data_IF_024707383934
#
_entry.id   IF_024707383934
#
_cell.length_a   1.000
_cell.length_b   1.000
_cell.length_c   1.000
_cell.angle_alpha   90.00
_cell.angle_beta   90.00
_cell.angle_gamma   90.00
#
_symmetry.space_group_name_H-M   'P 1'
#
loop_
_entity.id
_entity.type
_entity.pdbx_description
1 polymer ?
#
# COMPACT_ATOMS: atom_id res chain seq x y z
N UNK A 1 -13.47 36.34 6.40
CA UNK A 1 -13.27 35.71 7.58
C UNK A 1 -11.66 35.11 7.19
N UNK A 2 -10.84 35.84 8.44
CA UNK A 2 -9.63 34.68 8.49
C UNK A 2 -9.41 33.43 9.03
N UNK A 3 -10.05 32.26 8.36
CA UNK A 3 -9.57 31.31 8.75
C UNK A 3 -8.56 30.67 9.17
N UNK A 4 -8.18 30.49 11.12
CA UNK A 4 -6.52 30.11 11.67
C UNK A 4 -6.45 28.96 10.34
N UNK A 5 -5.02 28.84 10.71
CA UNK A 5 -4.57 27.81 9.26
C UNK A 5 -4.62 26.29 10.51
N UNK A 6 -4.83 25.25 9.82
CA UNK A 6 -5.17 23.61 10.20
C UNK A 6 -3.75 23.76 10.95
N UNK A 7 -4.39 22.88 12.40
CA UNK A 7 -3.65 22.53 13.47
C UNK A 7 -2.26 21.45 12.81
N UNK A 8 -1.02 21.61 12.50
CA UNK A 8 0.10 21.09 12.23
C UNK A 8 0.15 19.09 11.98
N UNK A 9 -0.36 19.19 13.17
CA UNK A 9 -0.37 17.71 13.99
C UNK A 9 -1.93 17.35 13.22
N UNK A 10 -2.75 17.57 12.72
CA UNK A 10 -3.63 17.06 12.40
C UNK A 10 -3.86 16.92 10.93
N UNK A 11 -2.55 17.78 10.34
CA UNK A 11 -1.63 17.35 9.59
C UNK A 11 -1.23 16.35 9.09
N UNK A 12 -0.43 15.97 9.78
CA UNK A 12 0.60 15.38 10.02
C UNK A 12 -0.33 13.80 10.15
N UNK A 13 -1.21 14.01 10.69
CA UNK A 13 -2.22 12.51 10.96
C UNK A 13 -2.64 12.07 9.63
N UNK A 14 -3.37 13.63 9.08
CA UNK A 14 -3.49 12.97 7.47
C UNK A 14 -2.75 12.51 6.66
N UNK A 15 -1.18 13.17 6.85
CA UNK A 15 -0.11 12.56 6.05
C UNK A 15 0.00 11.00 5.99
N UNK A 16 0.15 10.67 7.16
CA UNK A 16 0.64 9.56 7.59
C UNK A 16 -1.00 8.77 7.18
N UNK A 17 -2.17 8.48 7.64
CA UNK A 17 -2.98 8.22 7.09
C UNK A 17 -3.39 7.73 6.04
N UNK A 18 -2.87 8.82 4.81
CA UNK A 18 -3.09 8.59 3.50
C UNK A 18 -1.81 7.50 3.08
N UNK A 19 -0.78 7.61 3.56
CA UNK A 19 0.72 6.80 3.15
C UNK A 19 0.39 5.33 3.82
N UNK A 20 -0.72 5.35 4.56
CA UNK A 20 -0.80 3.67 5.20
C UNK A 20 -2.18 3.02 4.33
N UNK A 21 -2.90 3.54 4.02
CA UNK A 21 -4.26 3.27 3.19
C UNK A 21 -3.88 2.95 2.32
N UNK A 22 -2.41 3.98 1.49
CA UNK A 22 -2.12 3.63 0.14
C UNK A 22 -0.94 2.57 -0.18
N UNK A 23 -0.78 1.74 1.20
CA UNK A 23 0.04 0.34 1.73
C UNK A 23 -0.73 0.01 1.96
N UNK A 24 -2.09 -0.01 2.23
CA UNK A 24 -3.24 -0.90 2.26
C UNK A 24 -3.76 -1.61 0.69
N UNK A 25 -3.90 -0.51 0.21
CA UNK A 25 -4.33 -0.87 -0.95
C UNK A 25 -3.55 -1.34 -1.95
N UNK A 26 -2.16 -1.04 -1.75
CA UNK A 26 -1.13 -2.06 -2.02
C UNK A 26 -0.87 -3.40 -2.07
N UNK A 27 -1.15 -3.42 -0.74
CA UNK A 27 -0.99 -4.86 0.12
C UNK A 27 -2.34 -5.71 -0.57
N UNK A 28 -3.48 -4.97 -0.11
CA UNK A 28 -4.58 -5.88 -0.31
C UNK A 28 -4.94 -6.37 -1.84
N UNK A 29 -4.21 -5.62 -2.61
CA UNK A 29 -4.16 -5.52 -4.18
C UNK A 29 -3.22 -6.83 -4.54
N UNK A 30 -2.00 -6.80 -3.51
CA UNK A 30 -1.44 -7.97 -4.47
C UNK A 30 -1.63 -9.32 -3.75
N UNK A 31 -2.03 -9.66 -2.35
CA UNK A 31 -2.32 -10.36 -2.00
C UNK A 31 -3.52 -11.41 -2.75
N UNK A 32 -4.78 -10.62 -3.08
CA UNK A 32 -5.34 -11.02 -4.03
C UNK A 32 -4.91 -11.32 -4.98
N UNK A 33 -4.01 -10.80 -5.73
CA UNK A 33 -3.05 -11.27 -7.10
C UNK A 33 -2.26 -12.69 -6.50
N UNK A 34 -1.33 -12.50 -5.74
CA UNK A 34 -0.94 -13.78 -5.06
C UNK A 34 -2.04 -15.10 -5.09
N UNK A 35 -2.55 -15.08 -4.08
CA UNK A 35 -3.67 -15.77 -3.44
C UNK A 35 -4.52 -16.65 -4.97
N UNK A 36 -4.99 -15.94 -5.82
CA UNK A 36 -5.31 -16.39 -7.31
C UNK A 36 -4.45 -17.24 -7.56
N UNK A 37 -3.21 -16.88 -7.67
CA UNK A 37 -2.00 -17.83 -8.02
C UNK A 37 -2.43 -19.17 -7.57
N UNK A 38 -2.51 -19.37 -6.50
CA UNK A 38 -2.80 -20.57 -5.52
C UNK A 38 -4.33 -21.43 -5.72
N UNK A 39 -4.79 -20.48 -6.88
CA UNK A 39 -6.09 -21.22 -6.98
C UNK A 39 -7.07 -20.50 -6.02
N UNK A 40 -7.32 -20.08 -5.05
CA UNK A 40 -8.50 -19.43 -4.00
C UNK A 40 -9.22 -18.42 -4.29
N UNK A 41 -10.15 -18.67 -5.39
CA UNK A 41 -10.77 -17.94 -5.58
C UNK A 41 -11.65 -16.88 -4.63
N UNK A 42 -11.94 -17.53 -3.77
CA UNK A 42 -12.95 -16.64 -2.92
C UNK A 42 -12.17 -15.83 -1.68
N UNK A 43 -10.98 -16.30 -1.22
CA UNK A 43 -9.95 -15.12 -0.75
C UNK A 43 -9.54 -14.22 -1.73
N UNK A 44 -9.30 -14.73 -3.30
CA UNK A 44 -8.56 -13.63 -3.87
C UNK A 44 -10.00 -12.65 -4.23
N UNK A 45 -11.03 -12.63 -4.37
CA UNK A 45 -12.28 -12.06 -4.18
C UNK A 45 -12.25 -11.32 -2.90
N UNK A 46 -12.18 -11.51 -1.63
CA UNK A 46 -12.56 -10.79 -0.63
C UNK A 46 -11.25 -9.98 -0.22
N UNK A 47 -10.14 -10.43 -0.15
CA UNK A 47 -8.88 -9.13 -0.53
C UNK A 47 -8.83 -8.22 -1.70
N UNK A 48 -9.41 -8.50 -2.61
CA UNK A 48 -9.51 -7.70 -3.68
C UNK A 48 -11.12 -6.40 -3.34
N UNK A 49 -11.67 -6.90 -2.92
CA UNK A 49 -12.90 -5.92 -2.29
C UNK A 49 -11.59 -5.01 -0.72
N UNK A 50 -11.76 -5.16 -0.49
CA UNK A 50 -10.75 -4.75 0.61
C UNK A 50 -9.86 -3.99 0.37
N UNK A 51 -9.48 -4.14 -1.10
CA UNK A 51 -8.36 -3.19 -1.41
C UNK A 51 -8.98 -2.09 -2.33
N UNK A 52 -10.43 -2.42 -2.40
CA UNK A 52 -11.06 -1.30 -2.81
C UNK A 52 -11.84 -0.46 -1.87
N UNK A 53 -12.08 -1.07 -0.55
CA UNK A 53 -12.83 -0.27 0.16
C UNK A 53 -11.46 0.60 0.84
N UNK A 54 -10.25 0.12 0.81
CA UNK A 54 -9.08 1.19 1.28
C UNK A 54 -8.57 2.35 0.03
N UNK A 55 -9.14 2.32 -0.55
CA UNK A 55 -9.03 3.64 -1.91
C UNK A 55 -10.13 4.14 -1.40
N UNK A 56 -11.38 3.80 -1.32
CA UNK A 56 -12.43 4.78 -0.68
C UNK A 56 -11.97 5.64 0.88
N UNK A 57 -10.73 5.07 1.38
CA UNK A 57 -10.32 5.68 2.47
C UNK A 57 -9.42 6.91 2.19
N UNK A 58 -8.44 6.33 1.25
CA UNK A 58 -7.62 7.14 0.37
C UNK A 58 -8.01 8.49 -0.21
N UNK A 59 -9.43 8.42 -0.94
CA UNK A 59 -10.38 9.45 -1.33
C UNK A 59 -11.04 10.54 -0.26
N UNK A 60 -11.31 9.87 0.39
CA UNK A 60 -11.64 10.67 2.08
C UNK A 60 -10.42 11.12 2.35
N UNK A 61 -9.14 10.59 2.88
CA UNK A 61 -8.16 11.49 3.20
C UNK A 61 -7.81 12.66 2.63
N UNK A 62 -8.01 12.59 0.84
CA UNK A 62 -7.66 13.73 0.30
C UNK A 62 -8.53 14.68 0.00
N UNK A 63 -9.57 14.39 0.33
CA UNK A 63 -10.93 15.44 0.45
C UNK A 63 -10.55 16.24 1.72
N UNK A 64 -10.56 15.37 2.61
CA UNK A 64 -9.98 16.10 3.75
C UNK A 64 -9.30 17.17 4.08
N UNK A 65 -7.97 16.51 3.47
CA UNK A 65 -6.76 17.28 3.19
C UNK A 65 -7.23 18.64 2.38
N UNK A 66 -7.91 18.70 0.94
CA UNK A 66 -7.99 19.58 0.39
C UNK A 66 -9.10 20.83 0.85
N UNK A 67 -10.47 20.39 1.82
CA UNK A 67 -10.74 21.11 2.87
C UNK A 67 -10.39 21.79 3.52
N UNK A 68 -9.72 21.45 3.90
CA UNK A 68 -8.44 22.21 5.05
C UNK A 68 -6.90 22.86 4.34
N UNK A 69 -7.95 23.40 2.64
CA UNK A 69 -6.65 24.39 1.96
C UNK A 69 -5.44 23.63 1.81
N UNK A 70 -5.05 22.40 1.87
CA UNK A 70 -4.01 21.37 2.03
C UNK A 70 -3.59 20.60 1.35
N UNK A 71 -3.03 20.65 -0.17
CA UNK A 71 -2.96 19.55 -1.23
C UNK A 71 -2.39 17.73 -0.77
N UNK A 72 -2.27 16.78 -0.91
CA UNK A 72 -1.65 15.94 -0.51
C UNK A 72 0.09 16.37 -1.08
N UNK A 73 1.17 15.72 -0.47
CA UNK A 73 2.58 15.55 -1.04
C UNK A 73 2.65 14.19 -1.52
N UNK A 74 3.86 14.02 -1.72
CA UNK A 74 4.34 12.31 -1.39
C UNK A 74 4.38 11.25 -0.53
N UNK A 75 3.20 10.56 -0.83
CA UNK A 75 3.15 9.26 -0.19
C UNK A 75 4.33 8.25 -0.11
N UNK A 76 4.54 7.55 1.21
CA UNK A 76 5.87 6.53 1.11
C UNK A 76 5.29 5.66 1.21
N UNK A 77 4.84 4.80 0.38
CA UNK A 77 4.29 3.03 0.95
C UNK A 77 5.29 2.57 1.43
N UNK A 78 4.60 1.56 2.25
CA UNK A 78 5.59 -0.17 2.33
C UNK A 78 5.61 -0.73 1.83
N UNK A 79 6.28 -2.07 1.63
CA UNK A 79 6.20 -2.70 1.21
C UNK A 79 5.17 -4.03 1.08
N UNK A 80 4.57 -4.60 0.12
CA UNK A 80 3.39 -5.11 0.39
C UNK A 80 3.72 -6.78 1.07
N UNK A 81 3.17 -6.67 2.13
CA UNK A 81 3.47 -7.67 3.03
C UNK A 81 2.75 -9.11 1.95
N UNK A 82 3.78 -10.36 1.87
CA UNK A 82 3.85 -11.58 1.34
C UNK A 82 4.24 -12.41 2.38
N UNK A 83 3.37 -13.75 2.02
CA UNK A 83 3.73 -15.00 2.88
C UNK A 83 3.53 -16.52 2.09
N UNK A 84 3.90 -17.08 2.90
CA UNK A 84 3.54 -18.80 2.30
C UNK A 84 2.50 -19.74 1.80
N UNK A 85 1.57 -18.75 2.87
CA UNK A 85 0.23 -19.48 2.68
C UNK A 85 -0.92 -18.04 3.24
N UNK A 86 -2.19 -18.47 3.45
CA UNK A 86 -3.03 -17.00 3.58
C UNK A 86 -3.09 -16.66 5.28
N UNK A 87 -3.00 -18.07 5.72
CA UNK A 87 -3.01 -17.84 7.15
C UNK A 87 -1.63 -16.59 7.78
N UNK A 88 -0.72 -16.74 6.89
CA UNK A 88 0.36 -15.89 7.07
C UNK A 88 -0.07 -14.36 6.68
N UNK A 89 -0.57 -14.35 5.48
CA UNK A 89 -0.91 -13.15 4.86
C UNK A 89 -2.44 -12.47 5.70
N UNK A 90 -3.13 -12.90 6.45
CA UNK A 90 -4.22 -12.87 6.88
C UNK A 90 -3.41 -12.39 8.69
N UNK A 91 -2.96 -12.80 9.11
CA UNK A 91 -2.26 -11.92 10.10
C UNK A 91 -1.13 -10.34 9.92
N UNK A 92 -0.77 -11.01 8.74
CA UNK A 92 -0.02 -9.87 8.39
C UNK A 92 -1.09 -8.45 8.11
N UNK A 93 -2.15 -8.75 7.43
CA UNK A 93 -3.63 -7.64 7.44
C UNK A 93 -3.70 -7.46 8.67
N UNK A 94 -3.95 -8.39 9.59
CA UNK A 94 -4.57 -7.95 10.86
C UNK A 94 -3.40 -7.20 11.86
N UNK A 95 -2.36 -7.19 11.42
CA UNK A 95 -1.41 -6.16 12.39
C UNK A 95 -1.35 -4.87 11.55
N UNK A 96 -1.48 -5.39 10.62
CA UNK A 96 -1.62 -3.74 9.77
C UNK A 96 -2.59 -2.98 10.35
N UNK A 97 -4.00 -3.73 10.27
CA UNK A 97 -4.93 -2.82 10.95
C UNK A 97 -4.75 -2.08 12.20
N UNK A 98 -4.43 -3.13 13.29
CA UNK A 98 -3.76 -3.06 14.32
C UNK A 98 -3.12 -1.52 14.27
N UNK A 99 -2.21 -1.37 13.44
CA UNK A 99 -1.52 -0.55 13.30
C UNK A 99 -2.34 1.33 12.80
N UNK A 100 -3.43 1.22 12.08
CA UNK A 100 -4.46 1.93 11.49
C UNK A 100 -4.89 2.59 12.72
N UNK A 101 -5.65 1.30 13.15
CA UNK A 101 -6.38 1.56 14.82
C UNK A 101 -5.82 2.18 15.83
N UNK A 102 -4.53 2.42 16.09
CA UNK A 102 -3.89 2.88 16.77
C UNK A 102 -3.75 4.19 16.24
N UNK A 103 -3.18 4.60 15.25
CA UNK A 103 -3.34 5.83 14.69
C UNK A 103 -4.37 6.86 14.81
N UNK A 104 -5.37 6.31 13.82
CA UNK A 104 -6.49 6.87 14.25
C UNK A 104 -7.31 7.26 15.57
N UNK A 105 -7.23 6.35 16.42
CA UNK A 105 -7.71 6.48 17.97
C UNK A 105 -6.34 7.77 18.52
N UNK A 106 -5.36 7.91 18.00
CA UNK A 106 -4.62 9.21 18.55
C UNK A 106 -5.08 10.54 17.92
N UNK A 107 -5.08 10.15 16.35
CA UNK A 107 -5.51 11.42 15.42
C UNK A 107 -6.88 11.77 16.50
N UNK A 108 -8.10 10.82 16.76
CA UNK A 108 -9.54 11.30 16.99
C UNK A 108 -9.86 12.50 18.66
N UNK A 109 -8.34 11.55 19.15
CA UNK A 109 -8.18 12.00 20.80
C UNK A 109 -7.40 13.12 20.96
N UNK A 110 -6.07 13.75 19.82
CA UNK A 110 -5.93 14.95 19.41
C UNK A 110 -6.68 16.12 19.08
N UNK A 111 -7.41 15.52 18.31
CA UNK A 111 -9.27 16.69 17.47
C UNK A 111 -9.66 16.93 18.99
N UNK A 112 -10.09 15.93 19.56
CA UNK A 112 -10.49 16.04 20.53
C UNK A 112 -9.82 16.97 21.57
N UNK A 113 -8.98 16.59 21.81
CA UNK A 113 -7.76 17.51 23.11
C UNK A 113 -7.67 19.35 22.85
N UNK A 114 -7.67 19.36 21.15
CA UNK A 114 -7.73 20.70 20.73
C UNK A 114 -8.85 21.42 20.57
N UNK A 115 -9.99 20.48 20.69
CA UNK A 115 -11.34 21.28 20.69
C UNK A 115 -11.79 21.59 19.45
N UNK A 116 -11.32 20.52 18.17
CA UNK A 116 -11.78 20.41 17.12
C UNK A 116 -13.04 19.39 16.61
N UNK A 117 -14.11 19.32 16.66
CA UNK A 117 -15.22 18.49 16.53
C UNK A 117 -15.13 17.87 15.23
N UNK A 118 -14.77 18.68 14.34
CA UNK A 118 -14.86 18.03 12.60
C UNK A 118 -13.65 16.51 12.56
N UNK A 119 -12.59 17.49 13.15
CA UNK A 119 -11.27 16.64 13.19
C UNK A 119 -11.25 15.18 13.59
N UNK A 120 -11.86 15.41 15.07
CA UNK A 120 -12.48 14.10 15.81
C UNK A 120 -13.24 13.40 15.05
N UNK A 121 -14.42 13.58 14.59
CA UNK A 121 -15.67 12.93 14.17
C UNK A 121 -14.73 12.60 12.75
N UNK A 122 -13.84 13.17 11.53
CA UNK A 122 -13.70 12.50 10.84
C UNK A 122 -12.66 11.49 11.40
N UNK A 123 -11.81 11.62 11.87
CA UNK A 123 -10.74 10.30 12.58
C UNK A 123 -11.73 8.87 13.19
N UNK A 124 -12.41 9.72 13.78
CA UNK A 124 -13.37 8.65 14.78
C UNK A 124 -14.33 7.27 13.33
N UNK A 125 -14.88 8.11 12.39
CA UNK A 125 -15.25 7.06 11.42
C UNK A 125 -14.26 6.47 10.96
N UNK A 126 -13.36 6.47 10.70
CA UNK A 126 -11.75 5.84 10.13
C UNK A 126 -11.77 4.62 11.07
N UNK A 127 -11.45 5.01 12.97
CA UNK A 127 -11.37 4.18 13.66
C UNK A 127 -12.42 3.38 13.61
N UNK A 128 -13.54 3.72 13.54
CA UNK A 128 -14.95 2.62 13.87
C UNK A 128 -14.44 1.60 12.59
N UNK A 129 -14.27 1.93 11.39
CA UNK A 129 -14.39 1.24 10.24
C UNK A 129 -12.97 0.60 10.23
N UNK A 130 -11.84 0.58 10.90
CA UNK A 130 -10.47 0.04 10.96
C UNK A 130 -10.67 -1.19 12.00
N UNK A 131 -11.86 -0.79 13.08
CA UNK A 131 -11.93 -1.59 13.64
C UNK A 131 -12.93 -2.68 13.67
N UNK A 132 -13.70 -2.77 12.54
CA UNK A 132 -14.08 -3.46 11.70
C UNK A 132 -13.73 -4.76 11.27
N UNK A 133 -12.55 -3.84 9.83
CA UNK A 133 -11.61 -4.36 9.39
C UNK A 133 -10.79 -5.74 10.30
N UNK A 134 -10.50 -5.63 11.57
CA UNK A 134 -9.89 -6.18 12.17
C UNK A 134 -10.27 -7.76 12.83
N UNK A 135 -11.62 -6.60 13.31
CA UNK A 135 -13.11 -7.93 13.55
C UNK A 135 -13.06 -8.77 12.76
N UNK A 136 -13.09 -8.38 11.39
CA UNK A 136 -13.38 -9.48 10.35
C UNK A 136 -12.38 -10.28 9.93
N UNK A 137 -11.12 -9.81 10.22
CA UNK A 137 -10.12 -10.73 9.91
C UNK A 137 -9.83 -11.66 11.08
N UNK A 138 -10.10 -11.20 12.36
CA UNK A 138 -10.20 -12.11 13.50
C UNK A 138 -11.03 -13.32 13.30
N UNK A 139 -12.76 -12.92 12.81
CA UNK A 139 -13.67 -13.81 12.40
C UNK A 139 -12.72 -15.34 11.05
N UNK A 140 -12.27 -14.37 10.18
CA UNK A 140 -11.72 -15.01 8.93
C UNK A 140 -10.68 -15.98 9.81
N UNK A 141 -9.74 -15.38 10.37
CA UNK A 141 -8.27 -16.67 11.01
C UNK A 141 -9.21 -17.46 11.75
N UNK A 142 -10.26 -17.24 12.41
CA UNK A 142 -10.99 -18.41 13.68
C UNK A 142 -11.53 -19.29 12.71
N UNK A 143 -12.15 -19.03 11.38
CA UNK A 143 -12.49 -20.20 10.38
C UNK A 143 -11.74 -20.97 9.70
N UNK A 144 -10.11 -20.43 9.56
CA UNK A 144 -9.28 -21.29 8.93
C UNK A 144 -8.08 -22.46 9.57
N UNK A 145 -8.86 -22.47 11.01
CA UNK A 145 -8.25 -23.28 11.57
C UNK A 145 -8.96 -24.89 11.63
N UNK A 146 -8.68 -24.84 10.31
CA UNK A 146 -8.72 -25.97 9.22
C UNK A 146 -7.59 -26.00 8.18
N UNK A 147 -6.79 -26.01 8.51
CA UNK A 147 -5.80 -26.30 7.36
C UNK A 147 -6.43 -26.24 5.77
N UNK A 148 -6.11 -25.19 5.12
CA UNK A 148 -6.23 -24.83 3.47
C UNK A 148 -4.68 -25.20 3.48
N UNK A 149 -4.69 -26.41 2.93
CA UNK A 149 -3.40 -26.83 1.97
C UNK A 149 -3.23 -26.07 0.77
N UNK A 150 -2.05 -24.91 0.64
CA UNK A 150 -1.81 -24.60 -0.88
C UNK A 150 -1.60 -25.92 -1.52
N UNK A 151 -2.08 -26.19 -3.07
CA UNK A 151 -1.86 -27.28 -4.22
C UNK A 151 -0.80 -27.38 -3.64
N UNK A 152 0.27 -28.57 -3.39
CA UNK A 152 1.50 -28.57 -4.05
C UNK A 152 1.96 -28.50 -5.57
N UNK A 153 2.25 -27.46 -6.16
CA UNK A 153 2.99 -26.49 -6.69
C UNK A 153 2.87 -25.31 -7.02
N UNK A 154 3.44 -24.31 -6.76
CA UNK A 154 4.37 -22.98 -7.22
C UNK A 154 4.85 -22.46 -6.35
N UNK A 155 5.46 -22.72 -5.58
CA UNK A 155 7.08 -22.43 -4.78
C UNK A 155 7.20 -21.38 -6.17
N UNK A 156 7.59 -19.98 -6.10
CA UNK A 156 8.35 -19.30 -6.73
C UNK A 156 10.32 -19.81 -5.91
N UNK A 157 11.37 -20.19 -6.91
CA UNK A 157 12.27 -20.89 -6.45
C UNK A 157 12.52 -19.94 -5.02
N UNK A 158 12.88 -20.00 -3.78
CA UNK A 158 13.70 -19.46 -2.73
C UNK A 158 15.34 -19.18 -3.49
N UNK A 159 15.48 -18.77 -4.36
CA UNK A 159 16.44 -17.90 -4.68
C UNK A 159 16.71 -16.43 -3.70
N UNK A 160 17.29 -16.63 -2.38
CA UNK A 160 16.98 -15.21 -2.16
C UNK A 160 17.65 -14.08 -2.81
N UNK A 161 16.87 -12.90 -2.61
CA UNK A 161 17.68 -11.49 -3.11
C UNK A 161 18.51 -11.08 -1.35
N UNK A 162 19.90 -11.52 -2.15
CA UNK A 162 20.50 -11.75 -1.00
C UNK A 162 20.56 -10.22 -0.31
N UNK A 163 21.07 -9.72 1.00
CA UNK A 163 20.55 -8.45 1.62
C UNK A 163 21.14 -7.34 0.37
N UNK A 164 20.56 -6.15 0.36
CA UNK A 164 21.61 -5.19 0.21
C UNK A 164 22.92 -4.87 1.17
N UNK A 165 24.03 -5.25 1.10
CA UNK A 165 24.88 -4.32 2.25
C UNK A 165 25.05 -2.93 1.81
N UNK A 166 24.63 -2.38 3.00
CA UNK A 166 24.98 -1.24 3.11
C UNK A 166 26.12 -0.91 2.88
N UNK A 167 27.02 0.08 1.80
CA UNK A 167 28.43 0.42 1.72
C UNK A 167 28.65 1.44 3.29
N UNK A 168 29.77 0.59 3.78
CA UNK A 168 30.13 1.35 4.68
C UNK A 168 30.60 3.12 4.49
N UNK A 169 30.41 4.11 4.83
CA UNK A 169 30.67 5.34 4.82
C UNK A 169 32.24 5.72 4.49
N UNK A 170 32.60 5.43 3.74
CA UNK A 170 34.35 5.83 3.59
C UNK A 170 34.05 6.86 2.46
N UNK A 171 33.86 8.15 2.53
CA UNK A 171 33.97 8.99 1.76
C UNK A 171 35.17 9.61 1.13
N UNK A 172 35.91 8.82 -0.04
CA UNK A 172 37.12 9.69 -0.85
C UNK A 172 36.05 8.81 -2.34
N UNK A 173 36.98 10.04 -3.51
CA UNK A 173 36.65 9.74 -4.78
C UNK A 173 35.61 9.32 -5.63
N UNK A 174 35.21 10.81 -6.34
CA UNK A 174 34.51 10.97 -7.80
C UNK A 174 33.47 9.83 -8.24
N UNK A 175 32.48 10.37 -8.80
CA UNK A 175 31.40 9.76 -8.90
C UNK A 175 30.99 10.10 -10.01
N UNK A 176 31.13 9.39 -11.42
CA UNK A 176 30.76 10.14 -13.13
C UNK A 176 29.24 9.40 -13.07
N UNK A 177 28.82 9.72 -13.16
CA UNK A 177 27.29 9.65 -13.03
C UNK A 177 26.49 9.29 -14.73
N UNK A 178 26.84 8.29 -15.00
CA UNK A 178 26.54 7.53 -16.80
C UNK A 178 26.42 6.78 -16.96
N UNK A 179 25.85 5.78 -15.80
CA UNK A 179 25.65 4.46 -15.86
C UNK A 179 23.97 3.86 -16.05
N UNK A 180 23.19 5.17 -15.74
CA UNK A 180 21.82 4.26 -15.71
C UNK A 180 20.96 4.34 -16.66
N UNK A 181 21.45 5.45 -17.23
CA UNK A 181 20.82 6.57 -18.21
C UNK A 181 20.78 5.79 -20.07
N UNK A 182 21.50 5.15 -20.33
CA UNK A 182 22.14 4.55 -21.31
C UNK A 182 21.61 2.80 -21.87
N UNK A 183 20.79 1.93 -20.45
CA UNK A 183 19.96 0.72 -21.36
C UNK A 183 18.77 1.18 -21.31
N UNK A 184 18.08 2.26 -20.87
CA UNK A 184 16.62 2.61 -21.57
C UNK A 184 16.44 2.84 -23.01
N UNK A 185 18.01 3.46 -23.53
CA UNK A 185 17.97 3.96 -24.70
C UNK A 185 18.22 2.64 -25.85
N UNK A 186 19.04 1.90 -25.78
CA UNK A 186 18.89 0.69 -26.47
C UNK A 186 18.31 -0.11 -26.44
N UNK A 187 16.83 -0.44 -25.86
CA UNK A 187 15.64 -1.40 -25.77
C UNK A 187 15.01 -0.81 -26.28
N UNK A 188 14.66 0.84 -26.43
CA UNK A 188 13.45 1.73 -27.34
C UNK A 188 14.05 1.89 -28.42
N UNK A 189 15.60 2.06 -29.19
CA UNK A 189 15.82 1.52 -30.40
C UNK A 189 15.50 0.48 -31.29
N UNK A 190 15.78 -0.94 -30.28
CA UNK A 190 15.65 -2.00 -31.24
C UNK A 190 14.14 -2.15 -31.18
N UNK A 191 13.00 -1.88 -30.58
CA UNK A 191 11.83 -2.06 -30.33
C UNK A 191 11.17 -1.15 -31.76
N UNK A 192 11.28 0.60 -32.00
CA UNK A 192 11.12 0.53 -32.84
C UNK A 192 11.84 0.37 -34.28
N UNK A 193 12.82 -0.41 -34.28
CA UNK A 193 13.36 -0.99 -35.64
C UNK A 193 12.75 -2.17 -35.93
N UNK A 194 11.98 -2.84 -34.83
CA UNK A 194 11.08 -4.02 -35.08
C UNK A 194 9.68 -3.49 -35.54
N UNK A 195 9.29 -2.52 -35.18
CA UNK A 195 7.83 -1.71 -35.63
C UNK A 195 7.92 -1.61 -36.80
N UNK A 196 8.86 -0.78 -37.47
CA UNK A 196 9.50 -0.25 -38.54
C UNK A 196 9.56 -1.52 -39.63
N UNK A 197 10.11 -2.75 -39.64
CA UNK A 197 10.13 -3.66 -40.06
C UNK A 197 8.96 -4.33 -40.26
N UNK A 198 8.27 -4.62 -39.66
CA UNK A 198 6.80 -4.69 -39.45
C UNK A 198 5.87 -4.40 -40.55
N UNK A 199 5.93 -2.82 -40.39
CA UNK A 199 4.87 -1.91 -41.20
C UNK A 199 5.75 -2.12 -43.03
N UNK A 200 6.53 -2.46 -42.93
CA UNK A 200 7.22 -2.54 -44.20
C UNK A 200 6.59 -3.89 -44.80
N UNK A 201 6.60 -5.36 -44.15
CA UNK A 201 6.04 -6.42 -44.22
C UNK A 201 4.55 -6.29 -45.02
N UNK A 202 3.66 -5.81 -44.09
CA UNK A 202 2.35 -5.69 -44.07
C UNK A 202 1.85 -4.90 -45.36
N UNK A 203 2.08 -3.75 -46.11
CA UNK A 203 2.42 -2.71 -46.45
C UNK A 203 2.54 -2.72 -48.43
N UNK A 204 2.43 -4.19 -48.67
CA UNK A 204 2.73 -4.13 -49.80
C UNK A 204 1.63 -4.89 -50.76
#
# INVERSE_FOLDING_TARGET
MSMSPPDPRILGYLGRALSLELSAVQMYSTQARLVATWGLDEPARRLREESLEEMQHVERIIARMLALGVAPNASQLRPAAVGPNLLSLLQADYDFEMELVQLYYDAATHGARIGSPDDRMFFQTLLEEEQAHARELTQWLAQLDRPIVAPEAMTPDAGGIAPIRQPSNRLTGDADTNGWVNGGQANRRRAQRELAAERARNGR
#
